data_IF_781444827603
#
_entry.id   IF_781444827603
#
_cell.length_a   1.000
_cell.length_b   1.000
_cell.length_c   1.000
_cell.angle_alpha   90.00
_cell.angle_beta   90.00
_cell.angle_gamma   90.00
#
_symmetry.space_group_name_H-M   'P 1'
#
loop_
_entity.id
_entity.type
_entity.pdbx_description
1 polymer ?
#
# COMPACT_ATOMS: atom_id res chain seq x y z
N UNK A 1 -17.59 -7.88 -24.71
CA UNK A 1 -16.87 -6.72 -24.82
C UNK A 1 -17.03 -5.61 -23.78
N UNK A 2 -18.55 -5.13 -23.35
CA UNK A 2 -18.36 -4.66 -22.93
C UNK A 2 -18.46 -5.36 -21.14
N UNK A 3 -18.28 -6.51 -21.01
CA UNK A 3 -17.79 -7.48 -19.71
C UNK A 3 -16.40 -6.78 -19.04
N UNK A 4 -15.68 -6.81 -20.33
CA UNK A 4 -13.98 -6.74 -19.71
C UNK A 4 -13.63 -5.20 -19.53
N UNK A 5 -14.39 -4.17 -19.84
CA UNK A 5 -14.31 -2.92 -19.16
C UNK A 5 -14.81 -2.67 -18.05
N UNK A 6 -16.47 -3.63 -18.15
CA UNK A 6 -16.90 -3.10 -16.40
C UNK A 6 -15.98 -3.92 -15.27
N UNK A 7 -15.65 -5.37 -15.83
CA UNK A 7 -14.50 -6.20 -14.78
C UNK A 7 -13.30 -5.36 -14.73
N UNK A 8 -12.84 -4.37 -15.29
CA UNK A 8 -11.20 -3.62 -15.20
C UNK A 8 -11.53 -2.35 -14.03
N UNK A 9 -12.96 -1.79 -14.25
CA UNK A 9 -13.71 -0.76 -12.99
C UNK A 9 -13.52 -1.27 -11.73
N UNK A 10 -14.26 -2.36 -11.85
CA UNK A 10 -14.65 -3.73 -10.47
C UNK A 10 -13.17 -3.58 -9.98
N UNK A 11 -12.27 -3.72 -10.70
CA UNK A 11 -10.83 -4.63 -10.27
C UNK A 11 -10.21 -3.01 -9.67
N UNK A 12 -10.33 -1.98 -10.02
CA UNK A 12 -9.90 -0.33 -9.44
C UNK A 12 -10.21 -0.70 -7.64
N UNK A 13 -11.71 -0.89 -8.06
CA UNK A 13 -12.82 -0.60 -6.86
C UNK A 13 -12.40 -1.34 -5.70
N UNK A 14 -11.94 -2.39 -5.78
CA UNK A 14 -11.67 -3.44 -5.40
C UNK A 14 -10.55 -3.94 -4.60
N UNK A 15 -9.40 -3.42 -5.08
CA UNK A 15 -8.09 -2.94 -4.74
C UNK A 15 -8.13 -1.69 -3.47
N UNK A 16 -8.71 -0.69 -4.02
CA UNK A 16 -9.23 0.25 -2.92
C UNK A 16 -9.49 -0.71 -1.47
N UNK A 17 -10.64 -1.30 -1.89
CA UNK A 17 -11.36 -2.04 -0.61
C UNK A 17 -10.78 -3.27 -0.09
N UNK A 18 -9.78 -3.48 -0.93
CA UNK A 18 -8.81 -4.61 -0.14
C UNK A 18 -7.82 -3.60 0.92
N UNK A 19 -7.37 -2.82 0.35
CA UNK A 19 -6.53 -1.73 0.93
C UNK A 19 -6.99 -1.23 2.18
N UNK A 20 -8.18 -1.23 2.68
CA UNK A 20 -9.16 -0.69 3.63
C UNK A 20 -9.29 -1.53 4.25
N UNK A 21 -9.58 -3.06 3.69
CA UNK A 21 -9.26 -4.36 4.52
C UNK A 21 -8.20 -4.17 5.26
N UNK A 22 -7.25 -4.35 4.82
CA UNK A 22 -5.79 -4.04 5.51
C UNK A 22 -5.23 -3.29 6.85
N UNK A 23 -5.93 -2.10 6.50
CA UNK A 23 -5.73 -1.35 7.39
C UNK A 23 -6.73 -1.40 8.41
N UNK A 24 -7.88 -1.90 8.39
CA UNK A 24 -9.03 -2.08 9.63
C UNK A 24 -8.31 -2.29 10.82
N UNK A 25 -7.49 -2.91 11.22
CA UNK A 25 -6.80 -3.58 12.50
C UNK A 25 -6.66 -2.68 12.91
N UNK A 26 -5.63 -1.84 12.59
CA UNK A 26 -4.89 -0.57 13.30
C UNK A 26 -5.72 0.78 13.79
N UNK A 27 -7.15 0.50 12.81
CA UNK A 27 -8.36 1.55 13.07
C UNK A 27 -8.51 1.39 14.57
N UNK A 28 -8.93 0.29 14.32
CA UNK A 28 -9.35 -0.42 15.97
C UNK A 28 -8.31 -0.61 17.38
N UNK A 29 -7.12 -0.26 16.83
CA UNK A 29 -5.78 0.40 18.10
C UNK A 29 -6.31 2.07 18.10
N UNK A 30 -6.86 2.68 17.20
CA UNK A 30 -6.79 4.10 17.59
C UNK A 30 -6.04 4.89 16.37
N UNK A 31 -5.71 4.28 15.55
CA UNK A 31 -5.44 5.05 13.82
C UNK A 31 -6.44 5.89 13.42
N UNK A 32 -6.21 6.43 12.80
CA UNK A 32 -7.05 7.52 12.13
C UNK A 32 -6.40 7.31 10.54
N UNK A 33 -7.04 6.76 9.86
CA UNK A 33 -7.31 6.87 8.53
C UNK A 33 -7.31 7.96 7.71
N UNK A 34 -6.41 7.98 6.86
CA UNK A 34 -6.22 9.52 6.17
C UNK A 34 -7.00 9.54 4.35
N UNK A 35 -7.55 10.78 3.80
CA UNK A 35 -7.89 10.93 3.05
C UNK A 35 -7.46 10.18 1.66
N UNK A 36 -6.06 10.52 2.26
CA UNK A 36 -5.22 10.37 0.51
C UNK A 36 -5.13 8.76 0.49
N UNK A 37 -4.88 8.38 -0.77
CA UNK A 37 -5.21 7.08 -1.64
C UNK A 37 -4.36 7.27 -2.53
N UNK A 38 -3.42 6.13 -3.01
CA UNK A 38 -2.66 5.72 -4.28
C UNK A 38 -3.37 4.51 -4.73
N UNK A 39 -2.92 4.48 -5.83
CA UNK A 39 -3.70 3.07 -6.68
C UNK A 39 -2.83 3.09 -8.64
N UNK A 40 -2.78 1.43 -8.73
CA UNK A 40 -2.36 2.08 -9.92
C UNK A 40 -2.21 0.21 -10.49
N UNK A 41 -1.43 0.20 -11.70
CA UNK A 41 -1.49 -1.02 -12.31
C UNK A 41 -0.13 -1.40 -12.44
N UNK A 42 0.29 -2.18 -12.01
CA UNK A 42 2.23 -3.02 -12.15
C UNK A 42 2.12 -4.66 -13.06
N UNK A 43 3.23 -3.98 -13.22
CA UNK A 43 3.46 -5.71 -14.05
C UNK A 43 4.17 -6.12 -12.76
N UNK A 44 4.31 -7.70 -12.79
CA UNK A 44 5.53 -8.50 -11.76
C UNK A 44 6.69 -8.31 -11.89
N UNK A 45 7.20 -8.09 -10.41
CA UNK A 45 8.47 -7.28 -10.51
C UNK A 45 8.43 -5.96 -10.59
N UNK A 46 7.20 -5.15 -11.08
CA UNK A 46 7.38 -3.96 -11.17
C UNK A 46 7.17 -2.67 -9.83
N UNK A 47 8.10 -1.43 -9.62
CA UNK A 47 8.05 -1.08 -8.79
C UNK A 47 7.46 0.35 -8.95
N UNK A 48 6.38 0.84 -7.85
CA UNK A 48 5.60 1.86 -7.71
C UNK A 48 6.87 2.59 -6.21
N UNK A 49 7.06 4.03 -6.42
CA UNK A 49 7.42 4.80 -5.13
C UNK A 49 6.74 5.91 -5.16
N UNK A 50 6.30 5.99 -3.99
CA UNK A 50 5.19 7.17 -4.02
C UNK A 50 5.99 7.58 -2.43
N UNK A 51 5.98 9.34 -3.15
CA UNK A 51 6.47 10.38 -2.14
C UNK A 51 5.81 11.01 -1.39
N UNK A 52 5.51 11.27 0.33
CA UNK A 52 4.86 11.41 0.96
C UNK A 52 6.08 12.06 1.78
N UNK A 53 5.27 13.48 2.68
CA UNK A 53 5.75 14.20 3.35
C UNK A 53 5.75 13.42 5.03
N UNK A 54 6.36 13.03 5.74
CA UNK A 54 5.75 12.50 7.50
C UNK A 54 6.76 13.39 8.62
N UNK A 55 5.75 13.50 9.42
CA UNK A 55 5.76 14.37 10.96
C UNK A 55 6.14 13.40 11.79
N UNK A 56 7.41 13.70 12.21
CA UNK A 56 8.01 13.64 13.37
C UNK A 56 7.25 13.43 14.70
N UNK A 57 7.12 12.29 15.28
CA UNK A 57 6.72 11.87 17.08
C UNK A 57 5.09 11.08 15.96
N UNK A 58 4.68 11.27 14.86
CA UNK A 58 3.35 10.38 14.74
C UNK A 58 3.87 8.95 14.01
N UNK A 59 2.93 8.02 14.52
CA UNK A 59 3.53 6.96 14.11
C UNK A 59 2.84 6.43 12.53
N UNK A 60 2.60 5.87 11.83
CA UNK A 60 1.79 5.92 10.57
C UNK A 60 1.89 4.02 10.13
N UNK A 61 0.73 3.80 9.77
CA UNK A 61 0.75 2.34 9.05
C UNK A 61 0.29 2.58 7.87
N UNK A 62 0.96 1.85 6.74
CA UNK A 62 0.98 2.23 5.31
C UNK A 62 -0.04 0.73 4.91
N UNK A 63 -1.00 0.62 3.97
CA UNK A 63 -1.47 -0.67 4.09
C UNK A 63 -1.64 -0.50 2.68
N UNK A 64 -1.79 -2.01 1.86
CA UNK A 64 -1.73 -1.94 0.55
C UNK A 64 -2.65 -3.35 0.12
N UNK A 65 -3.56 -3.33 -0.73
CA UNK A 65 -3.91 -4.80 -1.78
C UNK A 65 -3.95 -4.70 -2.68
N UNK A 66 -4.66 -6.05 -3.29
CA UNK A 66 -4.90 -6.20 -4.24
C UNK A 66 -6.52 -7.09 -4.71
N UNK A 67 -7.02 -7.54 -5.69
CA UNK A 67 -8.13 -8.03 -5.79
C UNK A 67 -8.18 -9.04 -6.55
N UNK A 68 -6.68 -9.31 -6.86
CA UNK A 68 -5.79 -10.73 -7.40
C UNK A 68 -5.70 -11.36 -6.27
N UNK A 69 -6.43 -12.63 -6.22
CA UNK A 69 -6.86 -13.47 -5.35
C UNK A 69 -5.07 -14.08 -4.80
N UNK A 70 -4.28 -14.62 -6.32
CA UNK A 70 -3.13 -15.56 -5.94
C UNK A 70 -2.25 -14.30 -6.52
N UNK A 71 -2.18 -12.96 -6.22
CA UNK A 71 -1.13 -12.05 -6.58
C UNK A 71 -0.50 -12.25 -5.17
N UNK A 72 0.64 -11.34 -5.20
CA UNK A 72 1.67 -11.31 -3.79
C UNK A 72 1.97 -9.71 -4.00
N UNK A 73 1.77 -9.01 -3.04
CA UNK A 73 2.41 -7.52 -2.90
C UNK A 73 3.35 -7.67 -1.94
N UNK A 74 4.18 -6.66 -1.82
CA UNK A 74 5.46 -5.82 -0.74
C UNK A 74 4.71 -4.66 -1.15
N UNK A 75 5.19 -3.58 0.64
CA UNK A 75 5.18 -2.61 0.66
C UNK A 75 6.97 -1.91 1.78
N UNK A 76 7.55 -1.37 1.33
CA UNK A 76 8.15 -0.67 2.11
C UNK A 76 8.51 0.49 2.56
N UNK A 77 8.92 1.37 3.31
CA UNK A 77 8.94 2.56 4.10
C UNK A 77 11.08 2.97 3.50
N UNK A 78 11.48 4.05 2.94
CA UNK A 78 12.84 4.54 2.95
C UNK A 78 12.74 6.01 3.27
N UNK A 79 13.67 6.40 4.35
CA UNK A 79 13.80 7.71 4.26
C UNK A 79 14.50 8.42 3.03
N UNK A 80 14.36 9.70 2.95
CA UNK A 80 15.22 10.72 1.69
C UNK A 80 16.40 9.92 1.02
N UNK A 81 17.31 9.24 1.44
CA UNK A 81 18.16 8.99 1.65
C UNK A 81 18.54 7.08 0.58
N UNK A 82 17.30 6.83 0.93
CA UNK A 82 17.00 5.22 0.13
C UNK A 82 16.97 4.32 1.53
N UNK A 83 17.31 4.67 2.46
CA UNK A 83 17.70 3.30 3.76
C UNK A 83 15.93 3.22 4.03
N UNK A 84 16.35 1.94 4.25
CA UNK A 84 15.10 1.28 4.47
C UNK A 84 15.05 1.74 6.57
N UNK A 85 13.71 2.45 6.57
CA UNK A 85 13.29 3.32 8.20
C UNK A 85 12.40 2.37 9.21
N UNK A 86 11.68 1.49 8.07
CA UNK A 86 10.46 1.03 8.97
C UNK A 86 10.50 0.05 10.09
N UNK A 87 9.42 0.60 11.05
CA UNK A 87 9.51 -0.12 12.35
C UNK A 87 9.52 -1.37 12.65
N UNK A 88 7.76 -1.83 11.38
CA UNK A 88 7.52 -2.99 11.23
C UNK A 88 7.40 -2.93 9.44
N UNK A 89 6.57 -4.44 9.65
CA UNK A 89 6.11 -5.24 8.46
C UNK A 89 5.99 -6.22 8.17
N UNK A 90 4.58 -6.99 7.47
CA UNK A 90 4.14 -7.66 6.84
C UNK A 90 3.82 -7.95 5.91
N UNK A 91 3.54 -9.25 5.20
CA UNK A 91 3.24 -9.57 3.97
C UNK A 91 2.63 -10.52 3.71
N UNK A 92 1.40 -10.94 3.38
CA UNK A 92 0.57 -12.12 3.58
C UNK A 92 -0.23 -11.98 1.88
N UNK A 93 0.41 -12.70 1.15
CA UNK A 93 -0.72 -13.13 0.10
C UNK A 93 -1.08 -11.69 -0.57
N UNK A 94 -2.29 -11.00 -0.69
CA UNK A 94 -2.68 -10.18 -1.62
C UNK A 94 -2.55 -8.65 -0.65
N UNK A 95 -2.11 -8.62 0.27
CA UNK A 95 -1.81 -7.79 1.63
C UNK A 95 -0.87 -7.25 1.78
N UNK A 96 -0.18 -6.20 2.17
CA UNK A 96 1.12 -5.75 2.81
C UNK A 96 0.69 -4.46 3.60
N UNK A 97 1.42 -4.53 4.59
CA UNK A 97 1.73 -3.24 5.48
C UNK A 97 3.02 -2.88 5.66
N UNK A 98 3.11 -1.88 6.47
CA UNK A 98 4.32 -1.54 6.77
C UNK A 98 4.09 0.01 7.66
N UNK A 99 4.95 -0.29 8.91
CA UNK A 99 4.99 0.87 10.22
C UNK A 99 6.14 1.82 10.23
N UNK A 100 5.44 2.95 10.59
CA UNK A 100 6.76 3.83 10.99
C UNK A 100 6.55 4.54 11.62
N UNK A 101 7.30 4.86 12.78
CA UNK A 101 7.50 5.79 13.44
C UNK A 101 8.67 6.76 13.21
N UNK A 102 7.80 8.32 12.45
CA UNK A 102 9.00 8.82 11.92
C UNK A 102 9.91 9.75 12.97
N UNK A 103 11.21 9.33 12.60
CA UNK A 103 11.88 10.16 13.83
C UNK A 103 12.23 11.32 13.23
N UNK A 104 12.24 11.69 11.85
CA UNK A 104 12.01 13.05 11.56
C UNK A 104 11.06 13.64 11.08
N UNK A 105 10.52 14.80 11.01
CA UNK A 105 9.70 15.43 9.82
C UNK A 105 10.41 15.79 8.47
N UNK A 106 10.15 15.00 7.64
CA UNK A 106 10.77 15.46 6.24
C UNK A 106 9.94 14.15 5.23
N UNK A 107 10.67 13.60 3.79
CA UNK A 107 10.18 13.44 2.78
C UNK A 107 10.68 11.84 3.13
N UNK A 108 9.46 10.93 2.88
CA UNK A 108 9.90 9.73 3.32
C UNK A 108 9.27 8.81 1.67
N UNK A 109 9.63 7.58 0.98
CA UNK A 109 9.80 6.97 0.06
C UNK A 109 8.73 5.75 0.76
N UNK A 110 7.90 5.39 0.02
CA UNK A 110 7.07 4.28 0.17
C UNK A 110 6.80 3.46 -1.13
N UNK A 111 7.72 2.39 -1.38
CA UNK A 111 7.75 1.80 -2.31
C UNK A 111 7.20 0.35 -2.40
N UNK A 112 5.92 0.22 -3.61
CA UNK A 112 4.98 -0.46 -3.42
C UNK A 112 5.73 -1.78 -4.63
N UNK A 113 5.47 -2.98 -4.69
CA UNK A 113 5.60 -3.70 -5.57
C UNK A 113 4.86 -5.36 -5.66
N UNK A 114 4.39 -5.61 -7.14
CA UNK A 114 4.23 -7.25 -7.23
C UNK A 114 4.87 -7.84 -7.56
N UNK A 115 4.82 -8.87 -6.56
CA UNK A 115 6.31 -9.68 -6.87
C UNK A 115 5.82 -10.90 -7.52
N UNK A 116 4.60 -11.10 -7.61
CA UNK A 116 3.95 -12.28 -8.55
C UNK A 116 3.02 -11.86 -8.90
N UNK A 117 2.24 -12.55 -9.71
CA UNK A 117 0.53 -12.49 -10.10
C UNK A 117 0.14 -13.26 -11.39
N UNK A 118 -0.94 -14.24 -11.43
CA UNK A 118 -1.35 -14.85 -12.98
C UNK A 118 -1.69 -13.82 -13.88
N UNK A 119 -1.90 -12.35 -13.22
CA UNK A 119 -1.87 -11.23 -14.22
C UNK A 119 -0.75 -10.77 -15.21
N UNK A 120 -1.02 -10.23 -15.76
CA UNK A 120 0.12 -9.49 -16.74
C UNK A 120 0.07 -8.08 -16.41
N UNK A 121 -0.88 -7.58 -15.92
CA UNK A 121 -0.83 -6.31 -14.91
C UNK A 121 -1.84 -6.83 -13.66
N UNK A 122 -1.59 -5.89 -12.60
CA UNK A 122 -2.57 -6.33 -11.34
C UNK A 122 -2.25 -4.62 -11.24
N UNK A 123 -4.15 -4.59 -10.44
CA UNK A 123 -4.68 -3.17 -9.93
C UNK A 123 -3.98 -3.40 -8.73
N UNK A 124 -3.79 -2.41 -7.92
CA UNK A 124 -3.30 -2.36 -6.53
C UNK A 124 -3.62 -1.02 -6.13
N UNK A 125 -3.40 -0.67 -4.57
CA UNK A 125 -4.15 0.41 -3.79
C UNK A 125 -3.30 0.59 -2.56
N UNK A 126 -3.24 1.31 -2.02
CA UNK A 126 -2.63 1.90 -0.80
C UNK A 126 -3.44 2.96 -0.03
N UNK A 127 -3.24 3.02 1.34
CA UNK A 127 -3.78 4.07 1.71
C UNK A 127 -2.96 4.02 3.22
N UNK A 128 -3.12 4.56 3.96
CA UNK A 128 -2.51 4.68 5.10
C UNK A 128 -3.04 5.71 6.88
N UNK A 129 -3.02 5.57 7.73
CA UNK A 129 -3.05 5.64 8.70
C UNK A 129 -2.40 6.53 9.92
N UNK A 130 -2.40 7.00 10.62
CA UNK A 130 -1.94 7.77 12.09
C UNK A 130 -2.10 7.66 13.20
N UNK A 131 -1.56 7.91 13.87
CA UNK A 131 -1.48 7.89 15.27
C UNK A 131 -0.83 8.73 16.30
#
# INVERSE_FOLDING_TARGET
MLATSIGAWATVDDAISRALEAIEPYVKQGYIVRDDQWGGDLGVKQQQAIKHTLFKGNDYWFAMGTDVDNARVTLHVYDSHGKLVENDSWQKGKFAGARLQAPATGTYWIIVEVTSSPMDRTHWAMVYAYK
#
